data_IF_154654482676
#
_entry.id   IF_154654482676
#
_cell.length_a   1.000
_cell.length_b   1.000
_cell.length_c   1.000
_cell.angle_alpha   90.00
_cell.angle_beta   90.00
_cell.angle_gamma   90.00
#
_symmetry.space_group_name_H-M   'P 1'
#
loop_
_entity.id
_entity.type
_entity.pdbx_description
1 polymer ?
#
# COMPACT_ATOMS: atom_id res chain seq x y z
N UNK A 1 4.19 -14.50 0.18
CA UNK A 1 2.75 -13.92 -0.09
C UNK A 1 2.91 -13.49 -0.95
N UNK A 2 2.01 -14.13 -2.02
CA UNK A 2 1.65 -13.34 -3.89
C UNK A 2 0.48 -12.94 -3.64
N UNK A 3 0.55 -12.06 -4.58
CA UNK A 3 -0.92 -11.24 -5.05
C UNK A 3 -1.10 -10.62 -6.33
N UNK A 4 -2.12 -10.81 -7.25
CA UNK A 4 -2.00 -10.57 -8.61
C UNK A 4 -3.25 -9.37 -8.47
N UNK A 5 -3.14 -8.45 -9.42
CA UNK A 5 -3.45 -7.21 -9.58
C UNK A 5 -5.12 -7.98 -10.12
N UNK A 6 -5.89 -7.20 -9.94
CA UNK A 6 -7.29 -7.51 -10.97
C UNK A 6 -7.27 -8.01 -12.16
N UNK A 7 -6.39 -7.10 -13.17
CA UNK A 7 -6.36 -7.77 -14.25
C UNK A 7 -5.17 -8.82 -14.52
N UNK A 8 -4.29 -9.39 -13.37
CA UNK A 8 -3.92 -10.28 -13.31
C UNK A 8 -2.46 -10.23 -14.15
N UNK A 9 -2.29 -8.91 -14.48
CA UNK A 9 -1.16 -8.38 -15.61
C UNK A 9 -0.17 -8.05 -14.79
N UNK A 10 0.09 -8.06 -13.28
CA UNK A 10 1.12 -7.71 -12.50
C UNK A 10 0.44 -8.24 -11.60
N UNK A 11 2.17 -8.55 -10.59
CA UNK A 11 2.21 -9.40 -9.59
C UNK A 11 2.95 -8.68 -8.44
N UNK A 12 2.56 -8.57 -7.55
CA UNK A 12 2.98 -8.25 -5.91
C UNK A 12 3.18 -9.17 -5.29
N UNK A 13 4.66 -9.14 -4.66
CA UNK A 13 5.12 -10.33 -3.54
C UNK A 13 5.13 -9.35 -2.13
N UNK A 14 4.92 -10.08 -1.20
CA UNK A 14 5.34 -9.54 0.20
C UNK A 14 6.36 -10.67 0.67
N UNK A 15 6.87 -10.00 1.13
CA UNK A 15 7.85 -11.37 2.14
C UNK A 15 8.21 -10.66 3.60
N UNK A 16 7.00 -11.04 4.89
CA UNK A 16 7.18 -10.85 6.48
C UNK A 16 8.78 -11.05 6.58
N UNK A 17 8.89 -10.02 7.59
CA UNK A 17 10.68 -10.07 7.78
C UNK A 17 10.73 -9.71 9.72
N UNK A 18 9.49 -9.54 10.22
CA UNK A 18 9.22 -9.44 11.53
C UNK A 18 7.54 -8.68 11.75
N UNK A 19 7.64 -8.70 13.08
CA UNK A 19 5.98 -8.23 13.06
C UNK A 19 6.73 -6.58 14.19
N UNK A 20 5.40 -5.67 13.96
CA UNK A 20 5.49 -5.06 14.95
C UNK A 20 5.00 -4.63 16.10
N UNK A 21 6.18 -5.08 16.95
CA UNK A 21 5.62 -5.26 18.41
C UNK A 21 5.62 -6.87 18.42
N UNK A 22 5.12 -7.68 19.49
CA UNK A 22 5.09 -8.87 20.02
C UNK A 22 3.21 -8.79 19.30
N UNK A 23 3.13 -9.96 18.49
CA UNK A 23 2.18 -10.42 18.44
C UNK A 23 1.03 -9.28 17.11
N UNK A 24 2.07 -8.36 16.66
CA UNK A 24 1.71 -7.36 16.21
C UNK A 24 1.08 -7.62 14.79
N UNK A 25 1.21 -6.66 13.47
CA UNK A 25 1.15 -6.65 12.32
C UNK A 25 2.39 -6.70 11.66
N UNK A 26 2.25 -7.93 10.53
CA UNK A 26 3.25 -8.05 10.29
C UNK A 26 4.01 -7.38 9.12
N UNK A 27 5.63 -6.84 8.90
CA UNK A 27 6.09 -5.74 8.47
C UNK A 27 6.94 -6.89 7.47
N UNK A 28 7.61 -6.00 6.35
CA UNK A 28 8.40 -6.85 5.23
C UNK A 28 8.69 -6.12 3.78
N UNK A 29 9.03 -6.62 3.24
CA UNK A 29 9.41 -6.20 1.83
C UNK A 29 8.14 -6.44 0.56
N UNK A 30 8.22 -5.47 -0.24
CA UNK A 30 7.20 -5.92 -1.16
C UNK A 30 8.07 -5.37 -2.31
N UNK A 31 7.52 -5.97 -3.15
CA UNK A 31 8.08 -6.04 -4.43
C UNK A 31 6.73 -6.54 -5.50
N UNK A 32 7.02 -5.44 -6.78
CA UNK A 32 5.93 -5.88 -7.97
C UNK A 32 7.09 -5.92 -9.25
N UNK A 33 6.38 -7.32 -9.81
CA UNK A 33 6.76 -7.77 -11.34
C UNK A 33 8.54 -8.08 -10.84
N UNK A 34 8.43 -8.57 -9.73
CA UNK A 34 9.74 -8.73 -8.92
C UNK A 34 10.76 -7.19 -9.05
N UNK A 35 10.51 -6.30 -8.74
CA UNK A 35 11.09 -4.99 -8.85
C UNK A 35 10.84 -4.94 -6.95
N UNK A 36 11.85 -4.94 -6.11
CA UNK A 36 12.17 -4.43 -4.83
C UNK A 36 11.36 -3.24 -4.59
N UNK A 37 10.69 -2.71 -4.00
CA UNK A 37 9.89 -1.74 -3.32
C UNK A 37 11.08 -0.91 -1.94
N UNK A 38 10.68 -1.95 -1.55
CA UNK A 38 11.65 -1.38 -0.29
C UNK A 38 10.78 -2.60 0.85
N UNK A 39 11.72 -2.14 2.28
CA UNK A 39 11.71 -3.55 3.68
C UNK A 39 10.92 -3.23 4.40
N UNK A 40 10.16 -2.11 4.48
CA UNK A 40 9.12 -1.36 5.97
C UNK A 40 7.94 -1.04 5.45
N UNK A 41 7.54 -2.47 4.41
CA UNK A 41 5.62 -1.96 4.49
C UNK A 41 4.86 -3.18 4.98
N UNK A 42 3.82 -2.75 5.48
CA UNK A 42 3.04 -3.55 6.04
C UNK A 42 2.30 -4.69 5.09
N UNK A 43 1.67 -5.38 5.63
CA UNK A 43 1.39 -6.53 4.94
C UNK A 43 -0.37 -6.05 4.53
N UNK A 44 -0.09 -5.54 3.66
CA UNK A 44 -1.50 -4.53 3.39
C UNK A 44 -0.98 -3.86 2.33
N UNK A 45 -2.43 -4.03 1.14
CA UNK A 45 -2.38 -3.19 -0.31
C UNK A 45 -3.55 -3.21 -1.00
N UNK A 46 -3.64 -2.18 -1.95
CA UNK A 46 -4.91 -1.79 -2.54
C UNK A 46 -4.47 -1.54 -4.25
N UNK A 47 -5.10 -2.44 -5.12
CA UNK A 47 -4.78 -2.07 -6.43
C UNK A 47 -5.87 -1.41 -6.82
N UNK A 48 -5.55 -0.13 -7.39
CA UNK A 48 -6.69 0.70 -8.14
C UNK A 48 -7.51 -0.31 -8.83
N UNK A 49 -8.79 0.32 -9.74
CA UNK A 49 -9.56 -0.51 -10.34
C UNK A 49 -9.19 -0.86 -12.02
N UNK A 50 -8.13 0.39 -12.23
CA UNK A 50 -7.43 0.01 -13.62
C UNK A 50 -6.17 -1.05 -13.80
N UNK A 51 -5.85 -1.72 -12.03
CA UNK A 51 -4.65 -2.67 -11.93
C UNK A 51 -3.58 -2.47 -12.05
N UNK A 52 -3.39 -1.03 -12.48
CA UNK A 52 -1.84 -0.05 -13.18
C UNK A 52 -1.16 0.39 -11.56
N UNK A 53 -1.80 0.93 -10.85
CA UNK A 53 -1.49 1.66 -9.52
C UNK A 53 -1.64 1.00 -8.64
N UNK A 54 -1.02 0.34 -6.94
CA UNK A 54 -1.23 -0.29 -5.82
C UNK A 54 -1.25 0.69 -4.35
N UNK A 55 -1.44 0.86 -3.73
CA UNK A 55 -1.22 1.46 -2.60
C UNK A 55 -0.88 0.74 -1.62
N UNK A 56 0.19 1.18 -0.46
CA UNK A 56 0.76 0.62 0.37
C UNK A 56 1.61 1.34 1.39
N UNK A 57 1.06 0.80 2.89
CA UNK A 57 1.23 1.33 3.95
C UNK A 57 2.79 1.13 4.66
N UNK A 58 3.70 2.39 4.18
CA UNK A 58 5.51 2.25 4.91
C UNK A 58 5.04 2.42 6.32
N UNK A 59 5.95 1.62 7.22
CA UNK A 59 6.08 2.16 8.42
C UNK A 59 6.33 3.17 8.87
N UNK A 60 6.00 3.82 9.96
CA UNK A 60 7.18 5.09 10.67
C UNK A 60 7.20 5.09 11.77
N UNK A 61 6.36 4.84 12.78
CA UNK A 61 6.55 4.53 14.00
C UNK A 61 5.26 4.14 14.62
N UNK A 62 5.57 3.99 15.92
CA UNK A 62 5.03 2.63 16.82
C UNK A 62 3.88 3.25 18.04
N UNK A 63 4.36 4.18 18.43
CA UNK A 63 4.11 5.12 19.63
C UNK A 63 3.87 6.41 18.89
N UNK A 64 3.06 7.11 18.36
CA UNK A 64 1.95 6.54 18.26
C UNK A 64 1.59 5.37 16.53
N UNK A 65 0.69 4.83 16.78
CA UNK A 65 1.40 3.56 15.20
C UNK A 65 0.96 4.78 14.32
N UNK A 66 1.61 4.51 13.48
CA UNK A 66 1.74 5.67 12.04
C UNK A 66 2.18 4.76 10.84
N UNK A 67 1.46 5.09 9.38
CA UNK A 67 1.84 4.69 8.34
C UNK A 67 2.17 5.66 7.66
N UNK A 68 2.60 5.65 6.74
CA UNK A 68 2.95 6.51 5.48
C UNK A 68 2.06 6.04 4.28
N UNK A 69 1.23 6.74 3.19
CA UNK A 69 0.41 6.23 2.36
C UNK A 69 1.79 6.52 0.87
N UNK A 70 1.99 5.23 0.16
CA UNK A 70 2.73 5.08 -1.02
C UNK A 70 1.61 4.61 -1.76
N UNK A 71 2.38 5.17 -3.44
CA UNK A 71 1.31 4.68 -4.51
C UNK A 71 2.69 3.90 -5.47
N UNK A 72 2.53 2.83 -6.00
CA UNK A 72 3.55 2.44 -6.95
C UNK A 72 2.82 2.49 -8.70
N UNK A 73 2.88 2.81 -9.60
CA UNK A 73 2.21 2.95 -10.62
C UNK A 73 3.46 1.66 -11.38
N UNK A 74 2.76 0.57 -11.43
CA UNK A 74 3.09 -0.46 -12.57
C UNK A 74 3.95 -0.56 -13.90
N UNK A 75 2.88 0.09 -14.49
CA UNK A 75 3.21 0.31 -15.93
C UNK A 75 4.32 1.19 -15.83
N UNK A 76 4.71 2.31 -15.46
CA UNK A 76 5.66 3.45 -15.44
C UNK A 76 6.73 2.67 -14.34
N UNK A 77 6.63 2.52 -13.17
CA UNK A 77 7.80 2.26 -12.34
C UNK A 77 7.94 3.25 -11.48
N UNK A 78 6.82 4.22 -11.29
CA UNK A 78 6.67 5.32 -10.59
C UNK A 78 6.20 4.61 -9.04
N UNK A 79 7.15 5.30 -7.53
CA UNK A 79 6.85 5.34 -6.52
C UNK A 79 6.66 6.60 -5.80
N UNK A 80 6.19 6.78 -5.38
CA UNK A 80 5.53 8.16 -4.50
C UNK A 80 5.17 7.92 -3.26
N UNK A 81 5.72 8.69 -2.68
CA UNK A 81 4.76 8.84 -0.78
C UNK A 81 4.20 10.00 -1.30
N UNK A 82 3.11 9.98 -0.06
CA UNK A 82 2.28 11.26 -0.23
C UNK A 82 1.92 11.47 1.10
N UNK A 83 1.56 12.58 1.36
CA UNK A 83 1.05 13.33 3.00
C UNK A 83 -0.05 12.18 3.06
N UNK A 84 -0.27 11.24 3.38
CA UNK A 84 -1.48 10.90 4.19
C UNK A 84 -0.65 9.71 4.93
N UNK A 85 -1.32 9.75 6.47
CA UNK A 85 -0.90 9.19 7.53
C UNK A 85 -1.99 8.13 8.05
N UNK A 86 -1.50 7.01 8.15
CA UNK A 86 -2.69 6.03 8.65
C UNK A 86 -2.36 5.34 9.91
N UNK A 87 -2.79 4.34 10.28
CA UNK A 87 -2.54 3.41 11.50
C UNK A 87 -1.69 1.89 10.34
N UNK A 88 -1.96 1.12 11.14
CA UNK A 88 -1.47 -0.22 10.32
C UNK A 88 -2.07 -0.78 9.47
N UNK A 89 -3.10 -0.62 9.19
CA UNK A 89 -4.13 -0.88 8.03
C UNK A 89 -4.84 -0.42 7.65
N UNK A 90 -5.34 -0.28 5.93
CA UNK A 90 -5.93 0.24 5.61
C UNK A 90 -7.37 0.50 5.85
N UNK A 91 -7.75 1.55 6.24
CA UNK A 91 -9.55 1.43 6.25
C UNK A 91 -10.18 1.36 4.69
N UNK A 92 -11.34 1.42 5.04
CA UNK A 92 -12.17 0.75 4.11
C UNK A 92 -11.99 1.99 2.60
N UNK A 93 -11.35 1.75 1.83
CA UNK A 93 -11.22 2.83 0.85
C UNK A 93 -11.69 2.16 -0.43
N UNK A 94 -12.13 2.85 -1.81
CA UNK A 94 -11.90 2.86 -2.76
C UNK A 94 -10.91 3.78 -3.41
N UNK A 95 -10.23 3.17 -4.60
CA UNK A 95 -9.35 3.92 -5.30
C UNK A 95 -9.63 3.52 -6.35
N UNK A 96 -9.70 4.84 -7.45
CA UNK A 96 -9.94 4.43 -9.02
C UNK A 96 -9.77 6.18 -9.33
N UNK A 97 -9.45 6.09 -10.62
CA UNK A 97 -9.09 7.37 -11.18
C UNK A 97 -8.00 8.27 -10.35
N UNK A 98 -7.18 7.71 -9.33
CA UNK A 98 -6.22 8.27 -8.61
C UNK A 98 -6.85 9.06 -7.50
N UNK A 99 -8.01 8.92 -7.13
CA UNK A 99 -8.89 9.42 -6.08
C UNK A 99 -9.06 7.98 -5.32
N UNK A 100 -8.91 8.76 -3.91
CA UNK A 100 -9.25 7.44 -2.40
C UNK A 100 -10.34 8.05 -1.80
N UNK A 101 -11.49 7.04 -2.01
CA UNK A 101 -13.07 7.56 -1.61
C UNK A 101 -13.05 6.75 0.09
N UNK A 102 -13.36 7.31 0.96
CA UNK A 102 -13.17 6.51 2.57
C UNK A 102 -14.75 6.14 2.19
N UNK A 103 -14.98 4.66 2.76
CA UNK A 103 -16.63 4.54 2.33
C UNK A 103 -17.43 4.70 3.54
N UNK A 104 -16.55 4.91 4.93
CA UNK A 104 -17.61 5.50 6.19
C UNK A 104 -17.35 6.32 6.46
N UNK A 105 -17.10 7.24 5.80
CA UNK A 105 -16.71 9.18 6.19
C UNK A 105 -17.04 9.75 4.72
N UNK A 106 -17.25 9.40 3.66
CA UNK A 106 -17.46 10.01 2.24
C UNK A 106 -16.63 10.71 2.08
N UNK A 107 -15.67 10.57 2.89
CA UNK A 107 -14.01 11.80 2.27
C UNK A 107 -13.09 11.24 1.15
N UNK A 108 -13.12 12.10 0.72
CA UNK A 108 -12.16 11.61 -0.24
C UNK A 108 -10.95 12.51 -0.81
N UNK A 109 -9.98 11.59 -0.89
CA UNK A 109 -8.44 12.48 -1.60
C UNK A 109 -7.78 12.46 -3.03
N UNK A 110 -7.31 13.28 -3.12
CA UNK A 110 -7.14 13.78 -4.24
C UNK A 110 -5.06 12.90 -4.05
N UNK A 111 -4.76 12.14 -5.48
CA UNK A 111 -3.31 11.83 -5.41
C UNK A 111 -3.01 11.92 -6.70
N UNK A 112 -1.44 12.29 -6.22
CA UNK A 112 -0.57 13.10 -7.23
C UNK A 112 0.15 11.63 -8.04
N UNK A 113 -0.42 10.85 -8.38
CA UNK A 113 -0.02 9.63 -8.78
C UNK A 113 0.90 9.70 -9.93
#
# INVERSE_FOLDING_TARGET
MQNLSPDKKHSLTFMADGEVGMGGPMIGAISVNGNLLGKNFMGCWLWNENSDSVLLLEFVSRAPDKTQLVSYNAATNVLKHHQVEFGYRLPNLVFADNLLTFTDTERVIALDC
#
